data_IF_871004315158
#
_entry.id   IF_871004315158
#
_cell.length_a   1.000
_cell.length_b   1.000
_cell.length_c   1.000
_cell.angle_alpha   90.00
_cell.angle_beta   90.00
_cell.angle_gamma   90.00
#
_symmetry.space_group_name_H-M   'P 1'
#
loop_
_entity.id
_entity.type
_entity.pdbx_description
1 polymer ?
#
# COMPACT_ATOMS: atom_id res chain seq x y z
N UNK A 1 -3.84 -23.86 16.39
CA UNK A 1 -2.86 -24.00 15.13
C UNK A 1 -2.72 -22.67 15.09
N UNK A 2 -0.93 -22.50 14.57
CA UNK A 2 -0.52 -21.31 14.63
C UNK A 2 0.03 -21.12 12.94
N UNK A 3 -0.26 -20.20 11.82
CA UNK A 3 -0.03 -20.36 10.72
C UNK A 3 1.29 -19.82 10.39
N UNK A 4 2.04 -20.13 9.68
CA UNK A 4 3.37 -19.38 8.85
C UNK A 4 3.49 -18.48 8.53
N UNK A 5 1.94 -18.26 7.85
CA UNK A 5 1.81 -17.73 6.41
C UNK A 5 0.50 -16.22 6.68
N UNK A 6 -0.18 -15.14 6.07
CA UNK A 6 -0.92 -14.54 6.61
C UNK A 6 -2.25 -14.86 5.15
N UNK A 7 -1.91 -15.63 3.96
CA UNK A 7 -2.62 -16.53 3.06
C UNK A 7 -1.81 -17.73 2.88
N UNK A 8 -2.88 -18.81 2.87
CA UNK A 8 -2.32 -19.80 2.53
C UNK A 8 -1.24 -19.70 0.81
N UNK A 9 -0.51 -20.65 0.73
CA UNK A 9 0.21 -20.50 -0.45
C UNK A 9 -0.37 -20.84 -1.50
N UNK A 10 -0.23 -20.05 -3.33
CA UNK A 10 -1.35 -20.23 -4.23
C UNK A 10 -2.82 -19.99 -3.56
N UNK A 11 -3.20 -19.14 -2.66
CA UNK A 11 -4.54 -18.95 -2.78
C UNK A 11 -5.44 -18.18 -3.67
N UNK A 12 -5.60 -18.76 -4.38
CA UNK A 12 -6.29 -17.93 -5.55
C UNK A 12 -8.22 -18.33 -5.08
N UNK A 13 -8.88 -17.23 -4.45
CA UNK A 13 -10.07 -16.99 -4.17
C UNK A 13 -11.33 -16.54 -5.66
N UNK A 14 -11.68 -17.68 -5.70
CA UNK A 14 -12.76 -17.08 -6.77
C UNK A 14 -14.21 -16.85 -6.37
N UNK A 15 -14.37 -15.84 -7.02
CA UNK A 15 -16.26 -15.30 -6.33
C UNK A 15 -17.48 -16.32 -7.56
N UNK A 16 -17.34 -17.58 -6.77
CA UNK A 16 -18.54 -18.65 -7.25
C UNK A 16 -19.89 -18.32 -6.79
N UNK A 17 -20.89 -18.01 -7.89
CA UNK A 17 -21.80 -17.67 -8.04
C UNK A 17 -23.06 -18.37 -7.47
N UNK A 18 -22.55 -19.37 -7.22
CA UNK A 18 -23.77 -20.23 -6.67
C UNK A 18 -23.72 -20.87 -4.58
N UNK A 19 -24.00 -19.39 -3.75
CA UNK A 19 -23.82 -19.77 -2.72
C UNK A 19 -24.36 -19.03 -1.77
N UNK A 20 -25.04 -19.76 -0.80
CA UNK A 20 -26.10 -19.04 0.29
C UNK A 20 -25.45 -18.28 1.58
N UNK A 21 -26.54 -17.18 1.93
CA UNK A 21 -26.05 -16.21 2.58
C UNK A 21 -25.61 -17.11 4.09
N UNK A 22 -24.52 -16.94 4.43
CA UNK A 22 -24.35 -17.63 5.62
C UNK A 22 -24.01 -16.85 6.74
N UNK A 23 -24.77 -16.27 7.94
CA UNK A 23 -25.32 -15.93 9.18
C UNK A 23 -24.01 -15.73 9.99
N UNK A 24 -22.71 -15.93 9.99
CA UNK A 24 -21.92 -15.96 10.39
C UNK A 24 -20.84 -14.42 9.99
N UNK A 25 -20.20 -13.49 11.09
CA UNK A 25 -20.05 -11.95 11.32
C UNK A 25 -18.92 -12.40 10.40
N UNK A 26 -19.03 -12.70 9.22
CA UNK A 26 -17.34 -12.31 7.90
C UNK A 26 -16.60 -10.73 8.45
N UNK A 27 -18.15 -10.08 8.08
CA UNK A 27 -17.69 -8.66 7.82
C UNK A 27 -17.25 -8.12 9.55
N UNK A 28 -17.91 -8.35 10.63
CA UNK A 28 -17.15 -7.67 11.44
C UNK A 28 -15.75 -8.29 12.03
N UNK A 29 -15.00 -9.40 11.60
CA UNK A 29 -13.97 -9.99 12.21
C UNK A 29 -12.97 -9.17 10.85
N UNK A 30 -13.23 -9.10 9.75
CA UNK A 30 -12.86 -8.69 8.54
C UNK A 30 -12.57 -6.72 9.32
N UNK A 31 -13.45 -6.30 9.83
CA UNK A 31 -13.59 -4.70 9.67
C UNK A 31 -12.57 -4.52 11.12
N UNK A 32 -12.25 -5.99 12.31
CA UNK A 32 -11.65 -5.82 13.13
C UNK A 32 -10.03 -5.81 12.59
N UNK A 33 -9.44 -6.80 11.62
CA UNK A 33 -8.66 -6.98 11.11
C UNK A 33 -7.93 -5.99 10.54
N UNK A 34 -8.70 -5.28 9.90
CA UNK A 34 -8.28 -3.80 9.16
C UNK A 34 -8.09 -2.93 9.76
N UNK A 35 -8.97 -2.35 10.82
CA UNK A 35 -8.25 -1.74 12.36
C UNK A 35 -6.74 -1.99 12.44
N UNK A 36 -6.59 -3.30 13.08
CA UNK A 36 -5.46 -4.17 12.91
C UNK A 36 -4.03 -3.57 12.44
N UNK A 37 -4.40 -4.12 11.07
CA UNK A 37 -3.93 -3.89 10.11
C UNK A 37 -3.38 -2.38 9.72
N UNK A 38 -3.93 -1.30 9.64
CA UNK A 38 -3.95 0.34 9.36
C UNK A 38 -3.19 0.75 10.45
N UNK A 39 -3.52 -0.11 11.27
CA UNK A 39 -2.95 0.60 12.94
C UNK A 39 -1.38 0.14 13.40
N UNK A 40 -1.38 -1.10 13.19
CA UNK A 40 -0.32 -1.70 13.83
C UNK A 40 0.30 -3.00 13.33
N UNK A 41 -0.39 -3.30 12.33
CA UNK A 41 0.53 -4.42 11.69
C UNK A 41 0.17 -4.28 9.98
N UNK A 42 1.21 -3.75 9.05
CA UNK A 42 1.45 -3.63 7.89
C UNK A 42 1.53 -5.10 7.51
N UNK A 43 1.89 -6.02 7.96
CA UNK A 43 2.35 -7.57 7.38
C UNK A 43 1.61 -8.01 6.77
N UNK A 44 -0.28 -7.92 7.70
CA UNK A 44 -1.46 -9.00 7.52
C UNK A 44 -2.36 -7.80 6.20
N UNK A 45 -1.83 -6.42 6.12
CA UNK A 45 -2.56 -5.79 5.45
C UNK A 45 -3.14 -6.19 4.02
N UNK A 46 -2.48 -6.99 3.31
CA UNK A 46 -2.48 -7.36 1.73
C UNK A 46 -3.84 -8.37 2.24
N UNK A 47 -3.24 -9.68 2.97
CA UNK A 47 -4.28 -10.48 3.29
C UNK A 47 -5.63 -10.26 3.53
N UNK A 48 -6.05 -9.22 4.92
CA UNK A 48 -7.08 -8.82 5.12
C UNK A 48 -7.45 -7.77 3.82
N UNK A 49 -7.48 -6.98 3.17
CA UNK A 49 -7.78 -6.61 1.58
C UNK A 49 -8.69 -7.33 0.50
N UNK A 50 -7.43 -8.74 0.72
CA UNK A 50 -8.13 -9.68 -0.21
C UNK A 50 -9.46 -10.46 0.01
N UNK A 51 -9.69 -10.90 1.32
CA UNK A 51 -10.20 -11.17 2.23
C UNK A 51 -11.57 -10.49 2.11
N UNK A 52 -11.61 -8.97 2.38
CA UNK A 52 -12.55 -8.23 2.15
C UNK A 52 -13.02 -7.99 0.70
N UNK A 53 -12.28 -8.37 -0.46
CA UNK A 53 -13.25 -8.47 -1.31
C UNK A 53 -14.48 -9.35 -1.36
N UNK A 54 -14.23 -10.62 -1.06
CA UNK A 54 -15.37 -11.60 -0.59
C UNK A 54 -16.45 -11.33 0.27
N UNK A 55 -16.35 -10.26 1.04
CA UNK A 55 -17.46 -10.09 1.98
C UNK A 55 -18.96 -10.02 2.17
N UNK A 56 -19.52 -9.69 0.72
CA UNK A 56 -20.75 -10.08 0.25
C UNK A 56 -21.33 -11.07 -0.06
N UNK A 57 -20.22 -12.18 -0.65
CA UNK A 57 -20.59 -13.33 -1.39
C UNK A 57 -19.52 -14.22 -0.49
N UNK A 58 -19.29 -15.15 0.37
CA UNK A 58 -18.54 -15.67 1.65
C UNK A 58 -19.03 -17.22 0.92
N UNK A 59 -17.57 -17.83 1.10
CA UNK A 59 -17.65 -19.52 0.58
C UNK A 59 -16.90 -19.93 1.77
N UNK A 60 -17.07 -21.10 2.07
CA UNK A 60 -16.08 -22.04 3.11
C UNK A 60 -14.73 -21.79 2.77
N UNK A 61 -14.02 -21.51 1.45
CA UNK A 61 -12.62 -21.14 1.47
C UNK A 61 -12.33 -20.12 2.01
N UNK A 62 -13.23 -18.91 1.48
CA UNK A 62 -13.20 -17.79 2.27
C UNK A 62 -12.67 -17.46 3.91
N UNK A 63 -13.71 -18.66 4.51
CA UNK A 63 -13.65 -18.85 5.68
C UNK A 63 -12.47 -19.50 6.58
N UNK A 64 -12.03 -20.29 5.51
CA UNK A 64 -10.96 -21.63 5.82
C UNK A 64 -9.46 -20.11 5.86
N UNK A 65 -9.35 -19.31 5.09
CA UNK A 65 -8.43 -18.32 4.72
C UNK A 65 -8.49 -17.47 5.77
N UNK A 66 -9.76 -16.95 6.46
CA UNK A 66 -9.66 -16.22 7.16
C UNK A 66 -9.75 -16.25 8.76
N UNK A 67 -9.61 -18.00 8.87
CA UNK A 67 -9.15 -18.63 10.07
C UNK A 67 -7.61 -18.81 9.99
N UNK A 68 -7.08 -19.14 8.75
CA UNK A 68 -5.44 -19.10 8.85
C UNK A 68 -5.36 -17.51 8.85
N UNK A 69 -5.28 -16.57 8.52
CA UNK A 69 -5.18 -15.42 8.84
C UNK A 69 -4.87 -14.84 10.32
N UNK A 70 -6.04 -15.36 10.95
CA UNK A 70 -6.23 -15.20 12.48
C UNK A 70 -5.12 -16.12 13.11
N UNK A 71 -4.85 -17.42 12.82
CA UNK A 71 -3.91 -18.18 13.51
C UNK A 71 -2.46 -17.90 13.13
N UNK A 72 -2.08 -17.18 12.02
CA UNK A 72 -0.98 -16.40 11.83
C UNK A 72 -1.01 -14.59 12.91
N UNK A 73 -2.14 -14.36 12.92
CA UNK A 73 -1.83 -13.11 13.80
C UNK A 73 -1.80 -13.40 15.15
N UNK A 74 -2.37 -14.60 15.36
CA UNK A 74 -2.09 -15.11 17.12
C UNK A 74 -0.52 -15.87 17.28
N UNK A 75 -0.19 -16.32 15.88
CA UNK A 75 1.18 -17.37 16.37
C UNK A 75 2.42 -16.06 15.98
N UNK A 76 1.97 -14.72 15.74
CA UNK A 76 2.78 -13.47 15.79
C UNK A 76 2.68 -12.90 16.48
N UNK A 77 1.93 -12.70 17.79
CA UNK A 77 1.57 -11.87 18.74
C UNK A 77 2.51 -11.15 19.11
N UNK A 78 4.16 -11.37 19.44
CA UNK A 78 5.19 -10.80 20.04
C UNK A 78 5.88 -9.95 18.34
N UNK A 79 5.56 -10.18 17.34
CA UNK A 79 5.90 -9.51 16.14
C UNK A 79 5.26 -7.98 16.33
N UNK A 80 6.21 -6.89 15.95
CA UNK A 80 6.08 -5.73 15.78
C UNK A 80 6.83 -4.95 14.99
N UNK A 81 6.51 -3.25 15.25
CA UNK A 81 6.97 -2.45 14.56
C UNK A 81 8.79 -2.22 14.90
N UNK A 82 9.69 -2.06 14.76
CA UNK A 82 10.88 -1.97 15.09
C UNK A 82 11.46 -0.45 15.09
N UNK A 83 10.87 0.24 16.28
CA UNK A 83 11.77 1.63 16.08
C UNK A 83 12.72 2.00 16.50
N UNK A 84 13.78 2.22 15.74
CA UNK A 84 15.23 2.76 16.32
C UNK A 84 15.61 4.25 16.05
N UNK A 85 16.19 4.47 17.07
CA UNK A 85 16.95 5.55 16.99
C UNK A 85 17.94 5.75 15.70
N UNK A 86 17.85 6.60 14.17
CA UNK A 86 18.24 6.54 13.66
C UNK A 86 19.00 8.24 13.35
N UNK A 87 20.67 7.70 12.40
CA UNK A 87 21.54 9.20 12.02
C UNK A 87 20.43 9.68 11.53
N UNK A 88 19.58 8.96 9.96
CA UNK A 88 19.35 10.03 8.66
C UNK A 88 17.41 10.45 9.76
N UNK A 89 17.56 11.35 10.52
CA UNK A 89 16.32 11.39 11.41
C UNK A 89 15.61 12.48 10.73
N UNK A 90 15.92 13.50 9.79
CA UNK A 90 15.72 14.43 9.49
C UNK A 90 14.93 13.91 8.13
N UNK A 91 14.92 12.88 7.35
CA UNK A 91 14.50 12.63 6.22
C UNK A 91 13.18 11.58 6.10
N UNK A 92 11.73 12.24 5.24
CA UNK A 92 10.50 11.40 5.69
C UNK A 92 10.76 11.19 3.81
N UNK A 93 10.58 9.45 3.85
CA UNK A 93 10.51 8.78 2.64
C UNK A 93 9.36 8.31 2.16
N UNK A 94 8.71 8.02 1.62
CA UNK A 94 7.34 7.06 0.95
C UNK A 94 7.90 6.29 0.35
N UNK A 95 7.51 5.45 0.20
CA UNK A 95 7.65 4.01 -0.86
C UNK A 95 6.44 3.75 -1.50
N UNK A 96 6.05 3.52 -2.85
CA UNK A 96 4.90 3.25 -3.61
C UNK A 96 4.83 2.41 -4.80
N UNK A 97 3.85 1.60 -4.60
CA UNK A 97 3.60 0.16 -5.31
C UNK A 97 2.23 0.08 -5.99
N UNK A 98 2.01 0.22 -7.35
CA UNK A 98 0.44 0.02 -7.72
C UNK A 98 0.53 -1.34 -8.38
N UNK A 99 -0.60 -1.77 -8.66
CA UNK A 99 -0.68 -2.88 -9.53
C UNK A 99 -2.42 -2.68 -9.87
N UNK A 100 -1.84 -3.08 -11.38
CA UNK A 100 -3.12 -2.55 -12.13
C UNK A 100 -3.67 -4.25 -12.49
N UNK A 101 -4.70 -4.40 -12.89
CA UNK A 101 -5.46 -5.83 -13.71
C UNK A 101 -5.93 -6.69 -12.45
N UNK A 102 -6.09 -6.01 -11.09
CA UNK A 102 -7.17 -7.01 -9.74
C UNK A 102 -8.27 -7.46 -10.63
N UNK A 103 -9.09 -8.23 -10.33
CA UNK A 103 -10.13 -8.64 -10.27
C UNK A 103 -10.93 -7.18 -10.50
N UNK A 104 -12.17 -7.91 -11.44
CA UNK A 104 -12.85 -6.87 -12.52
C UNK A 104 -11.96 -5.59 -12.61
N UNK A 105 -10.60 -5.40 -13.00
CA UNK A 105 -10.20 -4.70 -13.26
C UNK A 105 -9.58 -3.36 -12.77
N UNK A 106 -9.86 -3.53 -11.57
CA UNK A 106 -9.74 -2.24 -10.41
C UNK A 106 -8.44 -2.00 -9.74
N UNK A 107 -7.67 -0.60 -9.83
CA UNK A 107 -6.53 -0.55 -9.27
C UNK A 107 -6.13 -0.82 -7.84
N UNK A 108 -5.16 -1.52 -7.35
CA UNK A 108 -4.81 -1.66 -5.72
C UNK A 108 -3.46 -0.68 -6.17
N UNK A 109 -3.65 0.21 -4.81
CA UNK A 109 -2.03 0.77 -4.56
C UNK A 109 -1.62 0.55 -3.39
N UNK A 110 -0.98 0.70 -3.01
CA UNK A 110 0.00 0.95 -1.37
C UNK A 110 1.39 2.09 -1.53
N UNK A 111 0.96 2.48 -0.39
CA UNK A 111 2.31 3.07 0.29
C UNK A 111 2.62 3.04 1.46
N UNK A 112 3.98 2.82 1.64
CA UNK A 112 4.84 2.98 3.03
C UNK A 112 5.83 3.83 3.64
N UNK A 113 5.22 5.56 4.45
CA UNK A 113 5.98 6.46 4.74
C UNK A 113 6.96 6.32 5.72
N UNK A 114 8.22 6.42 5.85
CA UNK A 114 9.36 6.30 6.82
C UNK A 114 10.04 7.49 7.48
N UNK A 115 9.76 7.64 8.64
CA UNK A 115 10.51 8.78 8.98
C UNK A 115 12.03 7.98 9.65
N UNK A 116 12.93 8.31 8.43
CA UNK A 116 14.74 8.14 8.78
C UNK A 116 14.02 6.38 7.80
N UNK A 117 14.27 5.46 8.98
CA UNK A 117 13.93 3.55 8.67
C UNK A 117 12.82 3.84 9.32
N UNK A 118 11.72 4.37 10.28
CA UNK A 118 11.26 3.87 10.93
C UNK A 118 9.85 4.16 10.27
N UNK A 119 8.70 3.03 9.68
CA UNK A 119 7.65 3.58 9.56
C UNK A 119 6.48 4.19 10.27
N UNK A 120 5.86 4.99 9.41
CA UNK A 120 4.74 5.91 10.64
C UNK A 120 3.81 5.80 9.93
N UNK A 121 3.85 5.37 8.70
CA UNK A 121 2.39 5.54 8.01
C UNK A 121 2.21 4.56 7.20
N UNK A 122 1.10 3.54 6.69
CA UNK A 122 1.24 3.10 5.54
C UNK A 122 -0.51 3.17 5.41
N UNK A 123 -0.53 2.79 4.06
CA UNK A 123 -2.10 2.62 3.41
C UNK A 123 -2.14 1.24 2.28
N UNK A 124 -2.58 0.31 2.41
CA UNK A 124 -3.11 -0.46 1.04
C UNK A 124 -4.57 0.23 0.53
N UNK A 125 -4.83 0.61 -0.39
CA UNK A 125 -6.36 1.08 -0.65
C UNK A 125 -6.66 0.20 -2.44
N UNK A 126 -7.70 -0.24 -2.45
CA UNK A 126 -8.35 -0.46 -4.17
C UNK A 126 -8.80 0.69 -3.73
N UNK A 127 -8.76 1.06 -5.74
CA UNK A 127 -9.73 2.39 -5.74
C UNK A 127 -11.04 1.91 -6.27
N UNK A 128 -12.10 2.77 -6.63
CA UNK A 128 -13.26 2.59 -7.11
C UNK A 128 -13.29 3.16 -8.51
N UNK A 129 -12.33 3.94 -8.87
CA UNK A 129 -12.04 4.48 -10.58
C UNK A 129 -10.86 3.49 -11.06
N UNK A 130 -11.65 2.96 -12.12
CA UNK A 130 -10.93 2.10 -13.47
C UNK A 130 -10.14 3.25 -13.60
N UNK A 131 -8.38 2.81 -13.83
CA UNK A 131 -7.03 3.67 -14.74
C UNK A 131 -7.79 2.70 -16.18
N UNK A 132 -7.40 3.43 -16.87
CA UNK A 132 -7.43 3.24 -18.02
C UNK A 132 -6.40 2.64 -18.62
N UNK A 133 -4.75 2.87 -18.04
CA UNK A 133 -3.67 1.80 -18.45
C UNK A 133 -2.83 1.78 -17.07
N UNK A 134 -1.88 1.06 -17.14
CA UNK A 134 -0.77 0.86 -16.30
C UNK A 134 -0.32 2.21 -15.26
N UNK A 135 0.40 3.20 -16.44
CA UNK A 135 1.18 4.44 -16.20
C UNK A 135 -0.09 5.07 -15.62
N UNK A 136 -1.31 5.59 -16.15
CA UNK A 136 -1.95 5.93 -15.00
C UNK A 136 -2.52 5.63 -13.49
N UNK A 137 -2.53 4.14 -13.30
CA UNK A 137 -2.58 3.71 -12.37
C UNK A 137 -1.67 3.99 -11.20
N UNK A 138 -0.37 3.96 -11.61
CA UNK A 138 0.95 4.64 -10.92
C UNK A 138 1.12 5.84 -10.63
N UNK A 139 0.66 6.57 -11.72
CA UNK A 139 0.72 8.40 -11.69
C UNK A 139 -0.82 8.44 -10.38
N UNK A 140 -1.64 7.48 -10.55
CA UNK A 140 -2.65 7.82 -9.39
C UNK A 140 -2.49 7.27 -7.96
N UNK A 141 -1.56 6.33 -7.88
CA UNK A 141 -1.05 6.03 -6.49
C UNK A 141 0.01 7.25 -5.95
N UNK A 142 0.81 7.85 -6.96
CA UNK A 142 1.68 8.53 -7.27
C UNK A 142 1.08 9.58 -6.12
N UNK A 143 -0.51 10.23 -6.80
CA UNK A 143 -1.34 11.50 -6.49
C UNK A 143 -1.20 11.18 -4.92
N UNK A 144 -1.86 9.75 -4.65
CA UNK A 144 -2.25 9.69 -3.55
C UNK A 144 -1.43 9.80 -2.26
N UNK A 145 -0.66 9.15 -2.17
CA UNK A 145 1.23 9.18 -1.27
C UNK A 145 1.66 10.18 -1.69
N UNK A 146 1.82 11.12 -2.72
CA UNK A 146 2.19 12.29 -2.63
C UNK A 146 1.14 13.16 -1.28
N UNK A 147 -0.10 13.22 -1.52
CA UNK A 147 -0.78 14.03 -0.72
C UNK A 147 -0.66 13.89 0.92
N UNK A 148 -0.85 12.53 0.88
CA UNK A 148 -0.55 11.61 2.65
C UNK A 148 1.30 12.24 3.19
N UNK A 149 1.88 12.43 2.12
CA UNK A 149 3.23 12.65 2.42
C UNK A 149 3.61 13.69 2.86
N UNK A 150 2.79 15.14 2.04
CA UNK A 150 2.65 15.99 2.03
C UNK A 150 1.73 16.86 3.58
N UNK A 151 1.09 16.09 3.53
CA UNK A 151 -0.05 16.14 5.37
C UNK A 151 0.54 15.90 6.30
N UNK A 152 1.73 15.00 6.36
CA UNK A 152 2.60 14.11 7.23
C UNK A 152 3.90 14.92 7.41
N UNK A 153 4.24 15.50 6.75
CA UNK A 153 5.35 16.42 6.38
C UNK A 153 5.30 17.89 7.19
N UNK A 154 3.73 18.25 6.79
CA UNK A 154 3.47 19.70 7.49
C UNK A 154 3.15 19.85 8.92
N UNK A 155 2.58 18.22 9.21
CA UNK A 155 2.67 18.34 10.88
C UNK A 155 3.67 18.09 11.74
N UNK A 156 4.55 17.20 10.95
CA UNK A 156 5.96 17.12 11.68
C UNK A 156 6.90 18.14 11.80
N UNK A 157 7.13 19.07 10.20
CA UNK A 157 7.93 20.11 10.38
C UNK A 157 7.68 20.81 11.37
N UNK A 158 6.99 21.36 12.36
CA UNK A 158 6.39 22.20 12.88
C UNK A 158 6.81 22.09 14.38
N UNK A 159 7.39 20.45 14.46
CA UNK A 159 8.03 20.12 15.54
C UNK A 159 9.78 19.15 15.44
N UNK A 160 9.88 19.03 14.61
CA UNK A 160 11.29 18.84 14.45
C UNK A 160 12.18 19.12 13.19
N UNK A 161 13.16 19.51 12.89
CA UNK A 161 13.77 19.77 11.18
C UNK A 161 13.78 18.80 10.83
N UNK A 162 13.76 18.74 9.27
CA UNK A 162 13.39 17.69 8.30
C UNK A 162 13.29 18.52 7.41
N UNK A 163 13.98 17.27 6.51
CA UNK A 163 14.61 17.99 5.06
C UNK A 163 13.59 17.54 4.10
N UNK A 164 13.52 18.06 2.91
CA UNK A 164 12.67 17.84 1.88
C UNK A 164 12.19 15.95 1.43
N UNK A 165 10.78 15.93 1.41
CA UNK A 165 10.42 14.76 1.56
C UNK A 165 10.61 14.02 0.56
N UNK A 166 11.04 12.87 0.40
CA UNK A 166 11.47 11.80 -0.94
C UNK A 166 9.94 10.88 -1.03
N UNK A 167 9.68 11.40 -2.30
CA UNK A 167 8.84 9.93 -2.85
C UNK A 167 9.83 8.64 -4.07
N UNK A 168 9.43 7.65 -3.77
CA UNK A 168 9.98 6.63 -4.29
C UNK A 168 9.22 5.71 -4.92
N UNK A 169 9.64 5.96 -6.24
CA UNK A 169 8.84 5.30 -7.40
C UNK A 169 9.76 3.87 -8.37
N UNK A 170 9.21 2.87 -8.68
CA UNK A 170 9.72 2.23 -9.61
C UNK A 170 9.64 2.23 -10.97
N UNK A 171 8.63 3.24 -11.24
CA UNK A 171 8.46 3.20 -12.59
C UNK A 171 9.55 4.98 -12.93
N UNK A 172 10.68 4.26 -13.91
CA UNK A 172 11.29 4.82 -14.38
C UNK A 172 10.43 6.30 -15.35
N UNK A 173 9.42 5.89 -16.15
CA UNK A 173 8.83 6.71 -17.30
C UNK A 173 8.22 8.03 -15.99
N UNK A 174 7.47 7.61 -14.84
CA UNK A 174 7.12 8.42 -14.08
C UNK A 174 8.10 9.36 -13.22
N UNK A 175 8.80 9.00 -12.90
CA UNK A 175 10.21 10.06 -12.62
C UNK A 175 11.12 10.79 -13.87
N UNK A 176 10.88 10.48 -15.21
CA UNK A 176 11.25 11.53 -16.11
C UNK A 176 10.55 12.21 -16.21
N UNK A 177 9.34 12.04 -16.18
CA UNK A 177 8.03 12.80 -16.89
C UNK A 177 7.69 14.50 -15.37
N UNK A 178 7.92 14.05 -14.43
CA UNK A 178 8.04 14.57 -13.52
C UNK A 178 9.14 15.63 -13.43
N UNK A 179 10.67 15.56 -13.67
CA UNK A 179 11.81 16.33 -13.70
C UNK A 179 11.90 16.69 -14.57
N UNK A 180 11.49 16.53 -16.25
CA UNK A 180 11.37 17.01 -17.98
C UNK A 180 10.04 18.33 -18.11
N UNK A 181 10.81 19.38 -17.49
CA UNK A 181 9.87 20.69 -18.10
C UNK A 181 9.63 20.99 -19.10
N UNK A 182 10.07 20.15 -20.32
CA UNK A 182 9.52 19.93 -21.59
C UNK A 182 8.20 19.46 -22.09
N UNK A 183 8.14 17.81 -20.90
CA UNK A 183 6.56 17.07 -21.38
C UNK A 183 5.67 17.68 -21.08
N UNK A 184 5.50 19.18 -20.64
CA UNK A 184 4.50 19.42 -20.14
C UNK A 184 3.35 19.83 -21.46
N UNK A 185 3.58 19.78 -22.67
CA UNK A 185 2.50 19.61 -23.80
C UNK A 185 2.22 18.32 -24.37
N UNK A 186 2.38 17.24 -24.05
CA UNK A 186 1.49 16.06 -24.72
C UNK A 186 1.06 15.20 -24.25
N UNK A 187 1.39 15.62 -22.54
CA UNK A 187 0.16 14.93 -21.45
C UNK A 187 -1.04 15.53 -21.02
N UNK A 188 -1.69 16.37 -22.12
CA UNK A 188 -2.93 17.32 -21.84
C UNK A 188 -4.21 16.16 -21.04
N UNK A 189 -4.18 14.99 -21.51
CA UNK A 189 -4.94 13.79 -21.00
C UNK A 189 -4.72 13.39 -19.33
N UNK A 190 -3.26 14.10 -19.14
CA UNK A 190 -3.17 13.35 -17.49
C UNK A 190 -4.08 14.00 -16.28
N UNK A 191 -4.10 13.63 -15.46
CA UNK A 191 -5.30 13.67 -14.51
C UNK A 191 -4.76 15.24 -13.89
N UNK A 192 -5.67 16.39 -13.27
CA UNK A 192 -5.52 16.95 -12.82
C UNK A 192 -4.56 17.13 -11.50
N UNK A 193 -4.44 15.79 -10.52
CA UNK A 193 -3.82 15.68 -9.23
C UNK A 193 -2.29 15.70 -9.85
N UNK A 194 -1.99 15.02 -11.33
CA UNK A 194 -0.41 14.99 -11.44
C UNK A 194 0.09 16.50 -11.94
N UNK A 195 -0.50 17.41 -12.54
CA UNK A 195 -0.05 18.97 -12.19
C UNK A 195 0.25 19.50 -11.02
N UNK A 196 -0.62 19.16 -10.53
CA UNK A 196 -0.64 19.89 -8.98
C UNK A 196 0.89 18.90 -8.09
N UNK A 197 1.21 17.80 -7.94
CA UNK A 197 2.51 17.41 -7.42
C UNK A 197 3.32 17.52 -8.31
N UNK A 198 3.53 18.20 -10.18
CA UNK A 198 4.44 18.27 -10.73
C UNK A 198 4.90 19.63 -10.19
N UNK A 199 4.17 20.58 -9.72
CA UNK A 199 4.07 21.82 -9.75
C UNK A 199 4.76 21.93 -7.45
N UNK A 200 4.34 20.90 -7.10
CA UNK A 200 5.06 21.34 -5.70
C UNK A 200 6.42 20.27 -5.70
N UNK A 201 6.85 19.34 -6.56
CA UNK A 201 8.27 18.93 -7.44
C UNK A 201 9.37 20.54 -8.14
N UNK A 202 8.49 21.10 -8.95
CA UNK A 202 9.41 21.92 -9.13
C UNK A 202 9.53 23.66 -8.27
N UNK A 203 8.59 23.23 -7.31
CA UNK A 203 8.70 24.15 -6.22
C UNK A 203 9.61 24.00 -5.30
N UNK A 204 10.14 23.11 -5.40
CA UNK A 204 11.39 21.87 -4.88
C UNK A 204 10.88 21.76 -2.95
N UNK A 205 9.56 21.49 -2.97
CA UNK A 205 8.86 21.31 -2.11
C UNK A 205 8.81 19.63 -1.29
N UNK A 206 8.91 18.73 -2.47
CA UNK A 206 9.39 17.34 -2.69
C UNK A 206 9.91 16.99 -3.47
N UNK A 207 10.68 15.44 -3.73
CA UNK A 207 11.25 15.21 -4.42
C UNK A 207 11.01 13.79 -5.05
N UNK A 208 10.74 13.57 -6.52
CA UNK A 208 10.48 12.31 -7.10
C UNK A 208 11.46 11.26 -6.93
N UNK A 209 11.76 10.19 -6.63
CA UNK A 209 12.99 9.65 -7.17
C UNK A 209 12.83 7.79 -7.62
N UNK A 210 14.08 7.84 -8.27
CA UNK A 210 13.54 6.12 -8.69
C UNK A 210 13.78 5.19 -7.52
N UNK A 211 13.25 4.13 -7.78
CA UNK A 211 13.92 3.31 -6.58
C UNK A 211 14.26 1.81 -7.23
N UNK A 212 14.98 0.66 -7.50
CA UNK A 212 14.93 -0.24 -7.78
C UNK A 212 13.80 -1.18 -7.10
N UNK A 213 13.03 -2.40 -7.78
CA UNK A 213 12.16 -3.24 -7.60
C UNK A 213 12.30 -3.95 -6.57
N UNK A 214 13.99 -4.53 -6.16
CA UNK A 214 14.08 -5.00 -4.95
C UNK A 214 14.07 -4.44 -3.22
N UNK A 215 14.36 -3.07 -3.79
CA UNK A 215 14.05 -2.29 -2.11
C UNK A 215 13.01 -1.81 -2.12
N UNK A 216 11.76 -2.33 -2.48
CA UNK A 216 10.64 -1.89 -2.10
C UNK A 216 9.59 -2.13 -1.01
N UNK A 217 9.96 -1.22 0.11
CA UNK A 217 9.09 -1.57 1.19
C UNK A 217 7.61 -1.98 0.55
N UNK A 218 7.59 -1.28 -0.38
CA UNK A 218 5.65 -1.13 -0.47
C UNK A 218 4.88 -1.98 -1.29
N UNK A 219 6.50 -3.07 -1.28
CA UNK A 219 5.77 -4.54 -1.94
C UNK A 219 4.76 -5.59 -1.01
N UNK A 220 5.15 -5.08 0.35
CA UNK A 220 4.28 -6.01 1.36
C UNK A 220 3.15 -5.30 1.45
N UNK A 221 2.30 -4.16 0.56
CA UNK A 221 1.08 -3.77 0.75
C UNK A 221 0.50 -4.58 -0.84
N UNK A 222 0.91 -4.48 -1.74
CA UNK A 222 0.41 -4.88 -2.85
C UNK A 222 0.72 -6.49 -3.10
N UNK A 223 1.28 -7.54 -3.05
CA UNK A 223 1.48 -8.43 -2.54
C UNK A 223 1.23 -9.46 -1.56
N UNK A 224 1.23 -10.99 -1.62
CA UNK A 224 1.03 -11.61 -0.46
C UNK A 224 2.73 -11.89 0.11
N UNK A 225 3.04 -11.86 1.53
CA UNK A 225 4.05 -11.86 1.84
C UNK A 225 4.59 -13.91 1.89
N UNK A 226 5.64 -13.89 1.86
CA UNK A 226 6.62 -15.19 1.37
C UNK A 226 6.22 -15.73 2.88
N UNK A 227 6.13 -17.05 3.37
CA UNK A 227 6.16 -17.85 4.71
C UNK A 227 7.81 -17.50 5.32
N UNK A 228 7.19 -16.99 6.87
CA UNK A 228 8.40 -17.10 7.59
C UNK A 228 9.43 -18.14 7.57
N UNK A 229 10.43 -18.70 6.66
CA UNK A 229 11.00 -20.01 7.15
C UNK A 229 11.43 -19.41 8.51
N UNK A 230 11.14 -20.11 9.67
CA UNK A 230 11.16 -20.69 10.63
C UNK A 230 12.60 -21.01 10.54
N UNK A 231 14.01 -20.10 11.19
CA UNK A 231 14.58 -20.97 11.10
C UNK A 231 15.21 -21.91 12.27
#
# INVERSE_FOLDING_TARGET
>A
MTANSALPANCKLESNFSLKKMDKPYLKQIGMLLYIAQALRPDIAYAVNYLALFSLKTNQHHWNALENLIAYFRGTTYDGILIRKNQDSQQMKCYIDANWGGEASRLTHGYVILHGKNPIAWQLRRQTTVASSMAQAEYMALSFAAKEMLWMYNLFCKTIDLNTPILLSDNKMAVGISTDSMSKKQTQHLIREFNVINEYIVMKKMELKWVAMREKLADIMTKPLRSVKTQ
#
